data_IF_418361708205
#
_entry.id   IF_418361708205
#
_cell.length_a   1.000
_cell.length_b   1.000
_cell.length_c   1.000
_cell.angle_alpha   90.00
_cell.angle_beta   90.00
_cell.angle_gamma   90.00
#
_symmetry.space_group_name_H-M   'P 1'
#
loop_
_entity.id
_entity.type
_entity.pdbx_description
1 polymer ?
#
# COMPACT_ATOMS: atom_id res chain seq x y z
N UNK A 1 -1.58 -5.31 0.10
CA UNK A 1 -1.66 -5.21 -1.10
C UNK A 1 -2.13 -5.38 -2.20
N UNK A 2 -3.43 -6.51 -2.15
CA UNK A 2 -3.95 -6.64 -3.13
C UNK A 2 -5.49 -6.15 -2.98
N UNK A 3 -5.87 -5.93 -1.98
CA UNK A 3 -6.93 -4.50 -1.69
C UNK A 3 -6.78 -3.53 -1.93
N UNK A 4 -5.45 -2.81 -2.49
CA UNK A 4 -5.01 -1.89 -2.54
C UNK A 4 -4.36 -1.45 -4.38
N UNK A 5 -4.46 -2.33 -4.58
CA UNK A 5 -4.32 -2.64 -6.24
C UNK A 5 -5.53 -2.58 -6.88
N UNK A 6 -6.11 -2.98 -6.37
CA UNK A 6 -7.59 -3.11 -6.70
C UNK A 6 -8.58 -1.54 -6.77
N UNK A 7 -8.02 -1.01 -5.55
CA UNK A 7 -8.79 0.07 -5.03
C UNK A 7 -7.58 1.23 -6.40
N UNK A 8 -6.67 0.75 -5.97
CA UNK A 8 -5.68 2.09 -6.97
C UNK A 8 -6.74 2.06 -8.01
N UNK A 9 -6.51 0.42 -8.97
CA UNK A 9 -7.40 0.73 -10.63
C UNK A 9 -8.97 1.13 -10.42
N UNK A 10 -9.58 1.32 -9.56
CA UNK A 10 -10.51 1.79 -9.47
C UNK A 10 -10.53 3.37 -9.69
N UNK A 11 -10.06 3.76 -8.35
CA UNK A 11 -9.76 5.06 -8.43
C UNK A 11 -9.18 5.72 -9.50
N UNK A 12 -8.15 5.39 -10.03
CA UNK A 12 -7.58 5.49 -11.32
C UNK A 12 -8.47 5.61 -12.90
N UNK A 13 -9.81 4.49 -12.58
CA UNK A 13 -10.84 4.69 -13.55
C UNK A 13 -11.66 5.41 -13.63
N UNK A 14 -11.83 5.69 -12.25
CA UNK A 14 -13.15 7.24 -11.97
C UNK A 14 -12.75 8.41 -11.93
N UNK A 15 -11.66 8.89 -11.88
CA UNK A 15 -10.89 10.17 -11.70
C UNK A 15 -9.63 10.32 -12.83
N UNK A 16 -10.09 9.57 -14.31
CA UNK A 16 -9.21 9.30 -15.55
C UNK A 16 -7.99 10.21 -15.16
N UNK A 17 -7.35 9.39 -13.82
CA UNK A 17 -5.82 9.62 -14.13
C UNK A 17 -5.04 8.39 -13.48
N UNK A 18 -3.70 8.42 -13.85
CA UNK A 18 -2.71 7.19 -13.88
C UNK A 18 -1.78 7.23 -12.70
N UNK A 19 -2.00 8.16 -11.71
CA UNK A 19 -1.48 8.59 -10.50
C UNK A 19 -2.14 9.19 -9.43
N UNK A 20 -2.59 7.79 -8.38
CA UNK A 20 -4.06 8.05 -7.24
C UNK A 20 -2.97 8.58 -5.81
N UNK A 21 -3.64 8.43 -5.38
CA UNK A 21 -3.43 8.62 -3.43
C UNK A 21 -4.26 8.64 -3.04
N UNK A 22 -4.34 7.80 -1.84
CA UNK A 22 -5.45 7.13 -0.56
C UNK A 22 -4.49 7.13 0.27
N UNK A 23 -5.48 7.28 1.42
CA UNK A 23 -4.53 6.81 3.01
C UNK A 23 -4.37 5.20 3.04
N UNK A 24 -4.09 4.85 4.11
CA UNK A 24 -3.65 3.35 4.38
C UNK A 24 -3.16 3.17 5.90
N UNK A 25 -3.56 2.20 6.34
CA UNK A 25 -3.79 1.55 7.80
C UNK A 25 -2.45 0.94 7.65
N UNK A 26 -1.47 1.14 8.33
CA UNK A 26 -0.53 0.07 8.61
C UNK A 26 -0.32 -0.37 10.16
N UNK A 27 0.10 -1.40 10.30
CA UNK A 27 1.06 -1.89 11.81
C UNK A 27 1.50 -0.90 12.52
N UNK A 28 2.22 -0.30 12.25
CA UNK A 28 3.54 0.36 12.43
C UNK A 28 4.12 -0.52 14.10
N UNK A 29 4.52 -1.59 13.72
CA UNK A 29 5.36 -2.69 14.40
C UNK A 29 6.34 -2.94 13.54
N UNK A 30 7.75 -2.34 13.99
CA UNK A 30 8.61 -2.67 13.39
C UNK A 30 9.32 -3.97 13.88
N UNK A 31 9.50 -4.91 12.47
CA UNK A 31 9.89 -6.65 12.72
C UNK A 31 11.50 -6.37 13.32
N UNK A 32 12.15 -5.64 13.80
CA UNK A 32 13.48 -5.63 14.52
C UNK A 32 13.26 -5.90 15.74
N UNK A 33 11.76 -5.37 16.23
CA UNK A 33 11.69 -5.60 18.01
C UNK A 33 10.84 -6.69 18.45
N UNK A 34 11.69 -7.75 18.86
CA UNK A 34 11.39 -9.21 19.09
C UNK A 34 10.51 -9.22 20.03
N UNK A 35 8.91 -9.70 19.66
CA UNK A 35 7.98 -9.46 20.38
C UNK A 35 6.81 -8.27 20.31
N UNK A 36 7.21 -7.46 19.10
CA UNK A 36 6.34 -6.92 18.59
C UNK A 36 5.05 -6.82 18.80
N UNK A 37 4.37 -7.99 18.25
CA UNK A 37 2.98 -8.13 17.75
C UNK A 37 2.45 -8.50 18.98
N UNK A 38 2.90 -8.56 20.20
CA UNK A 38 2.42 -8.85 21.24
C UNK A 38 1.87 -7.41 22.37
N UNK A 39 2.88 -6.66 22.00
CA UNK A 39 2.77 -5.15 22.81
C UNK A 39 1.35 -4.50 22.43
N UNK A 40 1.21 -4.37 23.95
CA UNK A 40 -0.47 -3.72 23.82
C UNK A 40 0.31 -2.00 24.11
N UNK A 41 -0.17 -1.05 23.28
CA UNK A 41 0.47 0.43 22.79
C UNK A 41 -0.18 1.12 21.59
N UNK A 42 -0.18 2.08 21.17
CA UNK A 42 -0.59 2.87 19.93
C UNK A 42 0.70 2.63 18.54
N UNK A 43 0.28 1.56 17.92
CA UNK A 43 1.07 1.38 16.82
C UNK A 43 0.83 1.63 15.50
N UNK A 44 -0.93 1.44 15.50
CA UNK A 44 -1.01 1.89 13.90
C UNK A 44 -1.02 3.43 13.59
N UNK A 45 -0.65 3.19 12.56
CA UNK A 45 -0.53 4.71 11.52
C UNK A 45 -1.39 4.81 10.07
N UNK A 46 -1.78 5.98 9.93
CA UNK A 46 -2.13 6.04 8.68
C UNK A 46 -1.51 6.80 7.83
N UNK A 47 -0.46 6.30 6.74
CA UNK A 47 -0.04 6.48 5.57
C UNK A 47 -0.14 6.95 4.65
N UNK A 48 -0.23 8.28 3.29
CA UNK A 48 -0.36 8.22 2.42
C UNK A 48 0.14 6.92 1.15
N UNK A 49 -0.41 6.74 0.82
CA UNK A 49 -0.32 5.39 -0.30
C UNK A 49 -0.38 5.74 -2.10
N UNK A 50 0.86 5.91 -2.84
CA UNK A 50 0.97 6.83 -3.93
C UNK A 50 1.17 5.63 -5.05
N UNK A 51 0.03 5.36 -5.69
CA UNK A 51 0.16 4.50 -7.17
C UNK A 51 0.70 5.43 -8.17
N UNK A 52 1.53 4.34 -9.22
CA UNK A 52 1.46 5.06 -10.43
C UNK A 52 0.92 3.81 -11.56
N UNK A 53 -0.26 3.73 -11.86
CA UNK A 53 -0.72 2.99 -13.23
C UNK A 53 0.48 3.06 -14.46
N UNK A 54 1.56 2.58 -14.60
CA UNK A 54 2.03 2.76 -16.01
C UNK A 54 1.25 1.97 -17.33
N UNK A 55 1.36 2.28 -18.27
CA UNK A 55 0.80 1.97 -19.69
C UNK A 55 1.78 0.76 -19.53
N UNK A 56 1.06 -0.71 -20.10
CA UNK A 56 1.74 -1.95 -20.32
C UNK A 56 2.09 -2.79 -18.68
N UNK A 57 1.55 -2.07 -17.93
CA UNK A 57 1.79 -2.79 -16.68
C UNK A 57 0.57 -3.82 -16.48
N UNK A 58 0.86 -5.11 -16.05
CA UNK A 58 -0.51 -6.09 -16.19
C UNK A 58 -0.63 -6.06 -14.61
N UNK A 59 -1.59 -6.91 -13.92
CA UNK A 59 -1.75 -6.61 -12.30
C UNK A 59 -1.01 -7.54 -11.75
N UNK A 60 -0.44 -8.48 -12.25
CA UNK A 60 0.64 -9.39 -11.05
C UNK A 60 1.73 -8.02 -10.87
N UNK A 61 2.11 -7.20 -11.85
CA UNK A 61 3.30 -6.26 -11.95
C UNK A 61 3.16 -5.16 -10.91
N UNK A 62 1.30 -4.66 -11.04
CA UNK A 62 1.17 -3.52 -9.90
C UNK A 62 1.41 -4.30 -8.81
N UNK A 63 0.49 -5.56 -8.50
CA UNK A 63 0.84 -6.28 -6.86
C UNK A 63 2.24 -6.51 -6.28
N UNK A 64 3.25 -6.73 -7.22
CA UNK A 64 4.96 -6.61 -7.06
C UNK A 64 5.13 -5.54 -6.50
N UNK A 65 5.19 -4.22 -7.73
CA UNK A 65 5.40 -3.45 -7.29
C UNK A 65 4.97 -2.43 -5.93
N UNK A 66 3.73 -2.76 -5.23
CA UNK A 66 2.72 -2.09 -4.37
C UNK A 66 3.22 -3.45 -3.26
N UNK A 67 3.72 -3.93 -3.45
CA UNK A 67 4.41 -5.19 -2.71
C UNK A 67 6.02 -4.58 -1.90
N UNK A 68 6.59 -4.28 -2.92
CA UNK A 68 7.83 -3.82 -2.96
C UNK A 68 8.11 -2.85 -1.89
N UNK A 69 7.59 -1.60 -2.26
CA UNK A 69 6.71 -0.56 -1.64
C UNK A 69 6.39 -0.55 -0.19
N UNK A 70 5.62 -1.71 -0.22
CA UNK A 70 5.44 -2.04 1.43
C UNK A 70 6.45 -2.80 2.29
N UNK A 71 6.74 -3.00 2.04
CA UNK A 71 8.57 -3.56 2.62
C UNK A 71 9.24 -2.42 2.90
N UNK A 72 9.14 -1.55 2.44
CA UNK A 72 9.89 -0.67 2.24
C UNK A 72 10.02 0.66 3.34
N UNK A 73 8.41 0.61 3.67
CA UNK A 73 7.58 1.82 4.53
C UNK A 73 7.60 1.19 6.01
#
# INVERSE_FOLDING_TARGET
TALQAVWSLILGRYQRTDDVMFGTVVSGRPADIKGVEHMVGLFINVVPKRVRLTDGMNFKDLLRHLQEQSLES
#
